data_IF_142798648344
#
_entry.id   IF_142798648344
#
_cell.length_a   1.000
_cell.length_b   1.000
_cell.length_c   1.000
_cell.angle_alpha   90.00
_cell.angle_beta   90.00
_cell.angle_gamma   90.00
#
_symmetry.space_group_name_H-M   'P 1'
#
loop_
_entity.id
_entity.type
_entity.pdbx_description
1 polymer ?
#
# COMPACT_ATOMS: atom_id res chain seq x y z
N UNK A 1 -17.51 -4.42 0.61
CA UNK A 1 -16.04 -4.74 -0.42
C UNK A 1 -15.96 -3.29 -0.36
N UNK A 2 -14.65 -2.81 -0.10
CA UNK A 2 -13.67 -1.75 -0.47
C UNK A 2 -13.79 -1.04 -1.62
N UNK A 3 -14.53 -1.46 -2.72
CA UNK A 3 -14.51 -0.79 -3.73
C UNK A 3 -14.73 1.12 -3.43
N UNK A 4 -14.19 1.53 -4.34
CA UNK A 4 -13.90 2.89 -4.42
C UNK A 4 -13.91 3.79 -3.29
N UNK A 5 -13.35 3.38 -2.02
CA UNK A 5 -12.54 3.92 -0.77
C UNK A 5 -10.36 4.25 -1.10
N UNK A 6 -10.14 4.75 -0.67
CA UNK A 6 -8.54 4.95 -0.71
C UNK A 6 -7.75 3.85 0.06
N UNK A 7 -7.35 2.81 -0.38
CA UNK A 7 -6.90 2.03 0.17
C UNK A 7 -5.97 1.83 1.57
N UNK A 8 -5.41 2.85 1.40
CA UNK A 8 -5.18 3.20 2.89
C UNK A 8 -5.78 3.66 4.40
N UNK A 9 -7.01 4.14 3.51
CA UNK A 9 -8.24 4.19 4.14
C UNK A 9 -8.76 2.87 4.69
N UNK A 10 -9.15 1.71 3.71
CA UNK A 10 -9.54 0.65 4.27
C UNK A 10 -8.81 -0.25 4.79
N UNK A 11 -7.26 0.08 4.61
CA UNK A 11 -6.57 -0.56 5.75
C UNK A 11 -6.62 -0.17 6.90
N UNK A 12 -6.73 1.10 7.16
CA UNK A 12 -6.65 1.85 8.72
C UNK A 12 -7.96 1.03 9.83
N UNK A 13 -9.59 0.82 8.69
CA UNK A 13 -10.92 0.34 8.71
C UNK A 13 -10.33 -0.49 9.28
N UNK A 14 -9.76 -2.12 8.76
CA UNK A 14 -9.26 -3.31 8.64
C UNK A 14 -8.63 -3.72 10.10
N UNK A 15 -7.22 -2.26 10.50
CA UNK A 15 -6.29 -2.81 11.34
C UNK A 15 -7.55 -2.73 12.25
N UNK A 16 -7.77 -1.79 12.52
CA UNK A 16 -8.69 -1.43 13.75
C UNK A 16 -10.40 -2.40 13.84
N UNK A 17 -10.47 -3.08 12.90
CA UNK A 17 -11.58 -4.01 13.17
C UNK A 17 -11.03 -5.21 13.25
N UNK A 18 -9.87 -5.77 12.57
CA UNK A 18 -9.10 -7.14 13.47
C UNK A 18 -8.47 -6.83 15.06
N UNK A 19 -8.61 -5.56 15.47
CA UNK A 19 -7.68 -5.06 16.44
C UNK A 19 -6.29 -5.27 16.60
N UNK A 20 -5.87 -5.02 14.84
CA UNK A 20 -4.21 -5.11 15.06
C UNK A 20 -4.01 -3.70 14.93
N UNK A 21 -2.56 -3.97 15.24
CA UNK A 21 -1.52 -2.37 15.32
C UNK A 21 -1.46 -1.45 14.10
N UNK A 22 -1.55 0.18 14.16
CA UNK A 22 -1.50 0.80 13.38
C UNK A 22 -1.18 0.37 12.01
N UNK A 23 -0.95 0.05 10.51
CA UNK A 23 -0.31 -0.13 9.63
C UNK A 23 0.85 0.85 9.91
N UNK A 24 2.07 0.16 9.83
CA UNK A 24 3.78 0.84 10.05
C UNK A 24 3.99 1.19 8.23
N UNK A 25 4.20 2.49 7.64
CA UNK A 25 4.52 2.68 6.36
C UNK A 25 6.36 2.86 6.37
N UNK A 26 7.02 2.45 5.35
CA UNK A 26 8.73 2.85 5.52
C UNK A 26 8.81 2.92 4.29
N UNK A 27 9.62 3.83 3.69
CA UNK A 27 10.27 3.45 2.64
C UNK A 27 11.62 2.69 2.45
N UNK A 28 11.03 1.81 1.05
CA UNK A 28 12.56 1.65 0.81
C UNK A 28 12.97 1.74 -0.07
N UNK A 29 12.53 2.54 -1.16
CA UNK A 29 13.55 3.00 -2.60
C UNK A 29 13.03 4.22 -2.74
N UNK A 30 13.91 5.46 -3.11
CA UNK A 30 13.16 6.52 -3.34
C UNK A 30 14.52 7.28 -4.59
N UNK A 31 14.22 7.05 -5.49
CA UNK A 31 14.99 6.49 -6.70
C UNK A 31 14.52 7.08 -7.79
N UNK A 32 15.02 8.02 -8.77
CA UNK A 32 14.34 7.81 -10.27
C UNK A 32 14.94 9.18 -11.12
N UNK A 33 14.56 9.94 -12.05
CA UNK A 33 15.34 10.59 -12.58
C UNK A 33 13.85 12.36 -12.55
N UNK A 34 14.48 13.24 -12.37
CA UNK A 34 13.31 14.43 -12.11
C UNK A 34 12.01 14.24 -12.14
N UNK A 35 11.90 13.97 -13.50
CA UNK A 35 10.46 13.81 -14.62
C UNK A 35 9.96 12.34 -14.41
N UNK A 36 10.29 11.54 -13.40
CA UNK A 36 9.82 10.03 -13.14
C UNK A 36 10.61 9.47 -11.92
N UNK A 37 10.04 10.38 -10.56
CA UNK A 37 10.60 10.15 -9.26
C UNK A 37 9.79 8.71 -8.90
N UNK A 38 10.75 7.63 -8.61
CA UNK A 38 9.42 6.23 -7.92
C UNK A 38 9.94 6.33 -6.24
N UNK A 39 8.86 6.16 -6.00
CA UNK A 39 9.17 5.76 -4.15
C UNK A 39 8.18 4.11 -4.91
N UNK A 40 9.17 3.23 -3.75
CA UNK A 40 9.17 2.31 -3.37
C UNK A 40 8.47 2.19 -1.77
N UNK A 41 7.68 2.02 -0.90
CA UNK A 41 7.35 1.99 0.39
C UNK A 41 6.81 0.76 0.60
N UNK A 42 6.86 0.24 1.38
CA UNK A 42 6.41 -1.11 2.32
C UNK A 42 5.42 -0.75 3.34
N UNK A 43 4.75 -1.92 3.61
CA UNK A 43 3.78 -1.77 4.99
C UNK A 43 4.12 -2.71 5.59
N UNK A 44 4.18 -2.65 6.78
CA UNK A 44 4.11 -3.80 8.03
C UNK A 44 2.89 -4.00 8.82
N UNK A 45 1.93 -4.85 8.59
CA UNK A 45 0.59 -5.04 9.16
C UNK A 45 1.05 -6.44 10.23
N UNK A 46 0.78 -6.24 11.38
CA UNK A 46 0.63 -7.07 12.46
C UNK A 46 1.90 -7.98 12.41
N UNK A 47 3.17 -7.13 12.20
CA UNK A 47 4.38 -8.11 12.13
C UNK A 47 4.59 -8.86 10.61
N UNK A 48 3.60 -8.46 9.92
CA UNK A 48 3.77 -8.99 8.08
C UNK A 48 3.96 -8.19 7.33
N UNK A 49 5.34 -8.00 6.29
CA UNK A 49 5.56 -7.09 5.72
C UNK A 49 5.45 -7.47 4.37
N UNK A 50 4.95 -6.18 3.66
CA UNK A 50 4.26 -6.25 2.25
C UNK A 50 4.49 -5.00 1.51
N UNK A 51 5.60 -5.12 0.27
CA UNK A 51 6.54 -4.88 -0.29
C UNK A 51 5.79 -4.63 -1.79
N UNK A 52 5.20 -3.89 -2.49
CA UNK A 52 4.77 -3.63 -3.89
C UNK A 52 6.07 -4.28 -5.04
N UNK A 53 5.50 -5.00 -5.70
CA UNK A 53 7.07 -4.69 -6.95
C UNK A 53 7.14 -3.97 -7.58
N UNK A 54 6.17 -3.57 -7.68
CA UNK A 54 6.31 -1.59 -8.51
C UNK A 54 6.40 -0.91 -7.47
N UNK A 55 7.79 0.43 -7.86
CA UNK A 55 7.70 1.67 -7.42
C UNK A 55 6.65 2.46 -7.60
N UNK A 56 5.99 3.54 -6.97
CA UNK A 56 5.40 4.21 -7.42
C UNK A 56 5.76 6.03 -7.97
N UNK A 57 4.90 6.85 -8.48
CA UNK A 57 5.52 7.80 -9.09
C UNK A 57 5.37 9.14 -8.00
N UNK A 58 5.12 9.04 -6.70
CA UNK A 58 4.90 9.60 -5.74
C UNK A 58 4.73 8.77 -4.47
N UNK A 59 5.08 9.80 -3.34
CA UNK A 59 4.85 9.17 -1.81
C UNK A 59 3.27 8.32 -1.75
N UNK A 60 2.61 8.90 -2.22
CA UNK A 60 1.24 8.97 -1.42
C UNK A 60 0.75 7.41 -2.43
N UNK A 61 0.43 7.65 -3.92
CA UNK A 61 0.51 6.45 -4.51
C UNK A 61 1.15 5.22 -3.57
N UNK A 62 2.85 5.30 -3.31
CA UNK A 62 3.55 4.26 -2.45
C UNK A 62 2.97 3.56 -1.70
N UNK A 63 2.52 4.56 -0.83
CA UNK A 63 1.86 4.24 0.47
C UNK A 63 0.39 3.49 -0.20
N UNK A 64 -0.38 3.96 -0.51
CA UNK A 64 -1.41 3.47 -1.62
C UNK A 64 -1.52 2.10 -1.81
N UNK A 65 -0.59 1.50 -2.82
CA UNK A 65 -0.17 0.65 -3.68
C UNK A 65 0.18 -0.74 -2.07
N UNK A 66 1.31 -0.12 -1.46
CA UNK A 66 1.52 -1.21 -0.33
C UNK A 66 0.38 -1.79 0.63
N UNK A 67 -0.84 -0.58 0.81
CA UNK A 67 -1.94 -0.82 1.63
C UNK A 67 -2.50 -2.25 0.67
N UNK A 68 -2.77 -1.55 -0.42
CA UNK A 68 -3.86 -2.09 -1.44
C UNK A 68 -3.10 -3.40 -1.48
N UNK A 69 -1.64 -4.17 -1.90
CA UNK A 69 -1.31 -5.05 -1.84
C UNK A 69 -1.57 -6.30 -0.73
N UNK A 70 -1.37 -5.70 0.24
CA UNK A 70 -2.23 -6.02 1.89
C UNK A 70 -3.24 -6.40 1.68
N UNK A 71 -4.09 -5.35 1.21
CA UNK A 71 -5.35 -6.28 1.32
C UNK A 71 -5.79 -6.69 0.45
N UNK A 72 -5.16 -7.00 -1.23
CA UNK A 72 -5.35 -7.56 -2.05
C UNK A 72 -4.94 -9.04 -1.05
N UNK A 73 -3.84 -9.21 -0.71
CA UNK A 73 -3.41 -10.50 -0.08
C UNK A 73 -4.71 -11.34 1.01
N UNK A 74 -5.52 -10.55 1.44
CA UNK A 74 -6.08 -10.89 2.02
C UNK A 74 -7.62 -11.08 1.48
N UNK A 75 -7.68 -11.01 0.50
CA UNK A 75 -9.09 -10.83 -0.51
C UNK A 75 -10.23 -9.68 0.09
N UNK A 76 -9.48 -8.89 0.65
CA UNK A 76 -10.48 -7.70 0.62
C UNK A 76 -10.76 -6.25 -0.22
N UNK A 77 -9.81 -5.74 -1.67
CA UNK A 77 -9.65 -5.21 -2.34
C UNK A 77 -9.21 -6.18 -3.53
N UNK A 78 -10.11 -5.40 -4.58
CA UNK A 78 -9.41 -5.47 -5.80
C UNK A 78 -9.63 -4.17 -6.56
N UNK A 79 -8.16 -3.61 -6.30
CA UNK A 79 -8.12 -2.20 -6.87
C UNK A 79 -7.87 -2.17 -8.62
N UNK A 80 -7.57 -1.09 -9.28
CA UNK A 80 -7.31 -2.11 -11.18
C UNK A 80 -5.99 -2.12 -10.65
N UNK A 81 -5.63 -3.16 -11.42
CA UNK A 81 -4.48 -3.81 -11.76
C UNK A 81 -3.79 -2.50 -12.28
N UNK A 82 -2.94 -2.10 -12.44
CA UNK A 82 -2.02 -1.14 -12.68
C UNK A 82 -1.26 -2.03 -13.52
N UNK A 83 -2.25 -2.25 -14.78
CA UNK A 83 -1.15 -3.17 -16.04
C UNK A 83 -0.11 -1.67 -16.06
N UNK A 84 1.10 -2.43 -16.85
CA UNK A 84 2.16 -1.25 -16.65
C UNK A 84 2.36 -0.69 -18.22
#
# INVERSE_FOLDING_TARGET
MFAGKHPVMALTELCTKFGWSAAKFEVVDNSGPDHKKNFLMKVIVNGQEFQPPSAAPSKKQAKADAAALFLESIGLYKGPKTSQ
#
